data_IF_152839260919
#
_entry.id   IF_152839260919
#
_cell.length_a   1.000
_cell.length_b   1.000
_cell.length_c   1.000
_cell.angle_alpha   90.00
_cell.angle_beta   90.00
_cell.angle_gamma   90.00
#
_symmetry.space_group_name_H-M   'P 1'
#
loop_
_entity.id
_entity.type
_entity.pdbx_description
1 polymer ?
#
# COMPACT_ATOMS: atom_id res chain seq x y z
N UNK A 1 15.50 21.08 -23.25
CA UNK A 1 13.92 20.68 -22.21
C UNK A 1 13.79 19.69 -22.28
N UNK A 2 14.46 18.56 -21.26
CA UNK A 2 13.75 16.70 -21.96
C UNK A 2 12.36 16.89 -21.31
N UNK A 3 11.67 15.86 -22.05
CA UNK A 3 10.52 15.74 -22.22
C UNK A 3 10.46 15.27 -21.05
N UNK A 4 9.53 15.98 -20.47
CA UNK A 4 9.17 15.15 -18.55
C UNK A 4 8.23 14.06 -18.73
N UNK A 5 8.81 12.83 -19.51
CA UNK A 5 7.74 12.22 -19.29
C UNK A 5 7.04 11.38 -17.77
N UNK A 6 5.99 11.67 -18.14
CA UNK A 6 5.11 11.56 -16.68
C UNK A 6 4.94 9.66 -16.06
N UNK A 7 5.96 9.86 -15.01
CA UNK A 7 6.05 8.46 -14.71
C UNK A 7 4.89 7.84 -14.11
N UNK A 8 4.49 6.75 -14.98
CA UNK A 8 3.34 5.74 -14.22
C UNK A 8 3.44 4.49 -14.32
N UNK A 9 2.66 3.52 -13.47
CA UNK A 9 2.18 2.39 -13.55
C UNK A 9 0.98 2.05 -14.12
N UNK A 10 1.29 1.15 -15.21
CA UNK A 10 0.17 0.40 -15.96
C UNK A 10 -0.28 -1.27 -15.80
N UNK A 11 -1.14 -1.19 -15.25
CA UNK A 11 -1.82 -2.82 -15.04
C UNK A 11 -3.01 -2.94 -15.53
N UNK A 12 -2.76 -3.62 -16.89
CA UNK A 12 -3.72 -4.59 -17.44
C UNK A 12 -4.53 -5.31 -16.60
N UNK A 13 -5.71 -5.58 -16.20
CA UNK A 13 -6.54 -6.54 -15.40
C UNK A 13 -7.36 -7.23 -16.59
N UNK A 14 -8.30 -8.41 -16.42
CA UNK A 14 -8.91 -9.34 -16.82
C UNK A 14 -9.85 -8.78 -17.92
N UNK A 15 -9.80 -9.14 -19.29
CA UNK A 15 -10.83 -8.10 -20.44
C UNK A 15 -12.57 -8.30 -19.82
N UNK A 16 -12.36 -9.76 -18.75
CA UNK A 16 -14.02 -10.67 -18.56
C UNK A 16 -14.42 -9.80 -16.98
N UNK A 17 -13.69 -9.15 -16.70
CA UNK A 17 -13.76 -7.82 -15.02
C UNK A 17 -15.18 -7.09 -15.81
N UNK A 18 -16.11 -7.06 -15.37
CA UNK A 18 -17.42 -5.78 -15.40
C UNK A 18 -17.22 -4.65 -14.03
N UNK A 19 -16.49 -5.05 -13.07
CA UNK A 19 -16.15 -3.76 -12.28
C UNK A 19 -14.94 -4.23 -11.53
N UNK A 20 -14.34 -3.40 -10.76
CA UNK A 20 -12.90 -3.83 -9.74
C UNK A 20 -13.17 -3.08 -9.02
N UNK A 21 -13.06 -3.53 -7.69
CA UNK A 21 -12.70 -2.70 -6.55
C UNK A 21 -11.26 -2.37 -5.99
N UNK A 22 -10.88 -1.56 -5.24
CA UNK A 22 -9.86 -1.07 -5.22
C UNK A 22 -9.64 -0.77 -3.66
N UNK A 23 -9.07 -1.49 -2.91
CA UNK A 23 -8.75 -1.66 -1.54
C UNK A 23 -7.66 -0.71 -1.04
N UNK A 24 -7.76 0.51 -0.52
CA UNK A 24 -6.07 0.89 0.38
C UNK A 24 -6.26 -0.30 1.51
N UNK A 25 -4.61 -0.39 1.24
CA UNK A 25 -4.22 -1.32 2.40
C UNK A 25 -2.91 0.06 3.33
N UNK A 26 -3.49 1.17 4.01
CA UNK A 26 -2.70 1.19 4.60
C UNK A 26 -3.07 1.83 6.14
N UNK A 27 -1.66 2.38 7.14
CA UNK A 27 -1.93 2.60 8.79
C UNK A 27 -2.29 1.20 9.35
N UNK A 28 -1.73 0.12 8.54
CA UNK A 28 -1.53 -0.46 9.65
C UNK A 28 -0.98 -0.69 11.04
N UNK A 29 0.25 -0.15 11.15
CA UNK A 29 0.85 -0.34 12.11
C UNK A 29 1.53 -1.96 12.79
N UNK A 30 1.19 -2.34 12.14
CA UNK A 30 1.74 -3.38 12.55
C UNK A 30 3.34 -3.64 13.70
N UNK A 31 3.40 -3.69 14.89
CA UNK A 31 4.00 -3.93 16.13
C UNK A 31 3.36 -2.76 16.95
N UNK A 32 2.33 -1.89 16.63
CA UNK A 32 1.47 -1.15 17.67
C UNK A 32 0.70 -2.33 18.55
N UNK A 33 0.94 -2.42 19.85
CA UNK A 33 -0.34 -3.02 20.49
C UNK A 33 -1.30 -2.91 20.85
N UNK A 34 -1.99 -2.17 19.91
CA UNK A 34 -3.55 -1.98 19.44
C UNK A 34 -3.51 -2.42 17.98
N UNK A 35 -2.62 -2.35 17.47
CA UNK A 35 -2.77 -3.00 16.27
C UNK A 35 -4.02 -4.34 15.86
N UNK A 36 -5.48 -3.83 14.93
CA UNK A 36 -6.48 -5.16 15.09
C UNK A 36 -6.08 -5.96 14.09
N UNK A 37 -5.41 -6.75 14.62
CA UNK A 37 -4.54 -8.30 13.52
C UNK A 37 -5.90 -8.65 12.83
N UNK A 38 -7.35 -8.88 13.76
CA UNK A 38 -8.57 -9.12 12.98
C UNK A 38 -8.71 -8.73 11.91
N UNK A 39 -8.93 -6.92 12.13
CA UNK A 39 -9.39 -6.63 10.67
C UNK A 39 -8.55 -6.38 9.60
N UNK A 40 -7.12 -6.66 9.94
CA UNK A 40 -6.55 -6.33 8.65
C UNK A 40 -6.44 -8.08 8.22
N UNK A 41 -5.92 -8.97 8.95
CA UNK A 41 -6.53 -10.48 8.33
C UNK A 41 -8.02 -10.40 7.12
N UNK A 42 -9.34 -9.72 8.08
CA UNK A 42 -9.92 -9.95 7.21
C UNK A 42 -10.06 -9.25 5.85
N UNK A 43 -9.16 -8.12 5.77
CA UNK A 43 -9.10 -7.10 4.44
C UNK A 43 -8.09 -8.19 3.43
N UNK A 44 -7.31 -8.46 4.28
CA UNK A 44 -6.62 -9.59 3.17
C UNK A 44 -7.00 -10.82 2.60
N UNK A 45 -7.50 -11.25 3.44
CA UNK A 45 -8.73 -12.67 2.81
C UNK A 45 -9.97 -12.15 1.74
N UNK A 46 -10.59 -10.74 2.05
CA UNK A 46 -11.23 -9.95 1.44
C UNK A 46 -10.44 -10.03 0.01
N UNK A 47 -9.23 -9.18 -0.11
CA UNK A 47 -8.75 -9.24 -1.77
C UNK A 47 -8.00 -10.61 -2.03
N UNK A 48 -7.55 -11.64 -1.22
CA UNK A 48 -7.75 -12.96 -1.72
C UNK A 48 -8.80 -13.67 -2.69
N UNK A 49 -10.07 -13.59 -1.86
CA UNK A 49 -11.19 -14.55 -2.21
C UNK A 49 -11.97 -13.64 -3.20
N UNK A 50 -11.65 -12.58 -2.84
CA UNK A 50 -12.67 -11.97 -4.33
C UNK A 50 -11.99 -11.57 -5.66
N UNK A 51 -12.76 -12.14 -6.86
CA UNK A 51 -11.81 -11.97 -8.09
C UNK A 51 -11.41 -10.41 -8.70
N UNK A 52 -12.52 -9.59 -8.32
CA UNK A 52 -12.63 -8.49 -8.94
C UNK A 52 -12.11 -7.65 -7.57
N UNK A 53 -11.45 -7.67 -6.83
CA UNK A 53 -10.79 -7.09 -5.46
C UNK A 53 -9.17 -6.96 -5.78
N UNK A 54 -8.57 -5.85 -5.74
CA UNK A 54 -6.85 -5.44 -6.19
C UNK A 54 -6.78 -4.93 -4.65
N UNK A 55 -5.35 -4.65 -4.33
CA UNK A 55 -4.87 -3.86 -3.54
C UNK A 55 -3.95 -2.64 -3.79
N UNK A 56 -3.92 -1.30 -3.07
CA UNK A 56 -2.81 -0.92 -3.41
C UNK A 56 -2.28 -0.19 -1.59
N UNK A 57 -1.19 -0.60 -1.36
CA UNK A 57 -0.42 -0.67 -0.44
C UNK A 57 0.15 0.98 -0.14
N UNK A 58 -0.80 1.49 1.13
CA UNK A 58 -0.35 3.00 0.92
C UNK A 58 0.54 3.28 2.18
N UNK A 59 1.46 2.47 2.77
CA UNK A 59 2.19 3.49 3.52
C UNK A 59 1.73 2.85 5.11
N UNK A 60 2.61 3.25 6.11
CA UNK A 60 2.64 2.97 7.21
C UNK A 60 1.77 1.49 7.84
N UNK A 61 2.59 0.51 6.99
CA UNK A 61 2.28 -1.00 7.41
C UNK A 61 2.73 -1.76 8.74
N UNK A 62 3.70 -0.83 8.79
CA UNK A 62 5.18 -1.19 10.20
C UNK A 62 4.76 -0.09 11.16
N UNK A 63 4.41 -0.17 12.32
CA UNK A 63 4.83 0.65 13.48
C UNK A 63 6.51 1.47 13.52
N UNK A 64 7.13 0.41 13.07
CA UNK A 64 8.72 0.90 12.97
C UNK A 64 9.14 2.26 13.96
N UNK A 65 8.85 1.94 15.08
CA UNK A 65 8.58 3.20 16.53
C UNK A 65 10.82 3.06 16.92
N UNK A 66 11.48 4.02 16.41
CA UNK A 66 12.61 4.25 17.78
C UNK A 66 12.77 5.29 18.28
N UNK A 67 13.98 5.38 18.50
CA UNK A 67 13.99 6.23 19.55
C UNK A 67 14.01 7.85 19.57
N UNK A 68 13.53 7.96 18.36
CA UNK A 68 13.37 9.59 17.46
C UNK A 68 11.81 9.65 17.35
N UNK A 69 11.01 8.24 17.36
CA UNK A 69 9.77 8.34 17.19
C UNK A 69 8.99 8.66 18.78
N UNK A 70 7.65 9.27 17.97
CA UNK A 70 6.82 10.00 19.14
C UNK A 70 6.36 8.54 20.00
N UNK A 71 6.34 7.52 18.82
CA UNK A 71 5.47 6.18 19.86
C UNK A 71 6.40 5.63 21.00
N UNK A 72 5.54 4.69 21.44
CA UNK A 72 6.25 4.09 22.77
C UNK A 72 7.38 2.64 22.54
N UNK A 73 8.56 2.81 21.71
CA UNK A 73 9.18 1.69 21.78
C UNK A 73 9.14 0.92 22.56
N UNK A 74 9.52 0.68 23.94
CA UNK A 74 9.62 -0.69 24.60
C UNK A 74 8.25 -1.37 24.82
N UNK A 75 7.25 -1.09 23.78
CA UNK A 75 5.88 -1.98 23.80
C UNK A 75 5.37 -2.46 22.49
N UNK A 76 5.99 -2.72 21.60
CA UNK A 76 6.16 -2.70 20.43
C UNK A 76 6.67 -4.24 20.21
N UNK A 77 5.69 -4.72 19.02
CA UNK A 77 5.55 -6.17 18.74
C UNK A 77 6.82 -6.31 17.59
N UNK A 78 8.41 -6.67 18.31
CA UNK A 78 9.22 -7.08 17.53
C UNK A 78 9.94 -5.44 17.54
N UNK A 79 11.26 -5.92 16.44
CA UNK A 79 11.90 -5.02 16.30
C UNK A 79 11.20 -4.44 14.59
N UNK A 80 11.79 -3.66 14.22
CA UNK A 80 10.95 -3.41 12.21
C UNK A 80 11.82 -3.98 11.73
N UNK A 81 12.38 -4.56 11.70
CA UNK A 81 12.79 -5.76 10.94
C UNK A 81 11.76 -7.27 11.12
N UNK A 82 11.56 -7.58 12.41
CA UNK A 82 10.65 -8.82 12.51
C UNK A 82 9.07 -8.10 12.35
N UNK A 83 8.98 -6.65 12.11
CA UNK A 83 7.47 -5.83 12.01
C UNK A 83 7.28 -5.96 9.93
N UNK A 84 8.21 -6.12 9.55
CA UNK A 84 8.75 -5.89 7.67
C UNK A 84 8.73 -7.20 7.55
N UNK A 85 9.32 -8.58 7.96
CA UNK A 85 9.09 -9.86 7.80
C UNK A 85 7.67 -10.36 7.59
N UNK A 86 6.94 -10.22 9.29
CA UNK A 86 5.76 -9.92 9.46
C UNK A 86 4.75 -9.82 8.15
N UNK A 87 4.67 -8.42 7.65
CA UNK A 87 4.08 -8.11 6.55
C UNK A 87 4.09 -8.85 5.12
N UNK A 88 5.63 -9.15 4.66
CA UNK A 88 5.77 -9.50 4.05
C UNK A 88 5.02 -10.76 3.60
N UNK A 89 5.09 -11.62 4.61
CA UNK A 89 4.41 -13.14 5.53
C UNK A 89 2.99 -12.76 4.96
N UNK A 90 2.16 -12.04 5.78
CA UNK A 90 1.08 -11.88 5.25
C UNK A 90 0.44 -11.18 4.12
N UNK A 91 1.49 -9.95 3.80
CA UNK A 91 0.84 -9.51 1.82
C UNK A 91 1.13 -10.70 0.63
N UNK A 92 2.05 -11.69 1.06
CA UNK A 92 2.42 -12.68 0.30
C UNK A 92 1.40 -13.47 -0.95
N UNK A 93 0.62 -13.94 0.08
CA UNK A 93 -0.73 -14.56 -0.46
C UNK A 93 -1.37 -14.12 -1.86
N UNK A 94 -1.51 -12.58 -1.21
CA UNK A 94 -2.43 -11.51 -2.30
C UNK A 94 -1.54 -10.63 -3.09
N UNK A 95 0.22 -10.96 -3.47
CA UNK A 95 0.55 -10.32 -3.84
C UNK A 95 0.45 -9.65 -5.80
N UNK A 96 -0.26 -10.96 -6.28
CA UNK A 96 -0.70 -10.77 -7.60
C UNK A 96 -1.47 -9.75 -7.42
N UNK A 97 -2.05 -9.89 -6.45
CA UNK A 97 -3.20 -8.33 -6.47
C UNK A 97 -2.60 -7.43 -5.94
N UNK A 98 -1.75 -6.83 -5.84
CA UNK A 98 -1.57 -5.13 -5.27
C UNK A 98 -0.84 -4.61 -6.69
N UNK A 99 -1.70 -3.65 -6.66
CA UNK A 99 -1.37 -2.96 -7.89
C UNK A 99 -0.08 -2.01 -7.79
N UNK A 100 0.45 -1.57 -6.45
CA UNK A 100 1.48 -0.89 -6.14
C UNK A 100 1.75 -0.30 -4.77
N UNK A 101 2.95 0.18 -4.55
CA UNK A 101 3.30 0.18 -2.74
C UNK A 101 3.78 1.38 -3.04
N UNK A 102 3.08 2.19 -1.81
CA UNK A 102 3.77 3.62 -1.65
C UNK A 102 4.69 3.21 -0.13
N UNK A 103 5.33 5.01 0.13
CA UNK A 103 5.46 4.60 1.92
C UNK A 103 5.01 5.73 2.77
N UNK A 104 5.28 5.53 4.15
CA UNK A 104 4.15 5.95 5.11
C UNK A 104 5.52 6.78 5.59
N UNK A 105 4.66 7.97 6.59
CA UNK A 105 5.31 8.56 7.41
C UNK A 105 6.43 7.51 8.66
N UNK A 106 5.53 6.35 8.72
CA UNK A 106 6.57 5.91 10.21
C UNK A 106 7.81 4.84 9.43
N UNK A 107 7.65 4.50 7.99
CA UNK A 107 8.98 4.07 7.40
C UNK A 107 9.71 5.10 7.04
N UNK A 108 9.31 5.66 6.35
CA UNK A 108 9.91 6.97 6.20
C UNK A 108 11.04 7.52 7.13
N UNK A 109 10.30 7.61 8.48
CA UNK A 109 11.28 8.07 9.35
C UNK A 109 12.23 7.37 9.22
N UNK A 110 12.65 5.71 9.76
CA UNK A 110 13.44 5.01 9.51
C UNK A 110 14.56 5.12 8.59
N UNK A 111 14.07 5.49 7.06
CA UNK A 111 15.06 5.80 5.96
C UNK A 111 15.49 7.22 6.24
N UNK A 112 15.33 7.96 6.81
CA UNK A 112 15.49 9.22 6.98
C UNK A 112 16.65 8.96 8.36
N UNK A 113 16.65 8.20 9.43
CA UNK A 113 17.64 8.14 10.69
C UNK A 113 18.74 7.86 10.24
N UNK A 114 18.56 6.37 9.68
CA UNK A 114 19.14 5.26 9.15
C UNK A 114 19.80 5.04 7.91
N UNK A 115 18.97 5.80 6.54
CA UNK A 115 19.14 4.73 4.99
C UNK A 115 18.77 3.52 4.84
N UNK A 116 17.72 3.35 5.81
CA UNK A 116 16.87 1.53 5.43
C UNK A 116 15.22 1.96 5.00
N UNK A 117 15.38 1.69 3.81
CA UNK A 117 13.95 2.05 3.48
C UNK A 117 13.11 0.18 3.65
N UNK A 118 11.99 0.81 4.59
CA UNK A 118 11.33 -0.70 4.79
C UNK A 118 10.16 -1.38 4.00
N UNK A 119 9.46 -0.23 3.47
CA UNK A 119 8.39 -0.40 2.42
C UNK A 119 9.32 -0.79 1.15
N UNK A 120 10.25 -0.39 0.73
CA UNK A 120 10.93 -0.38 -0.48
C UNK A 120 11.42 -2.66 -0.26
N UNK A 121 12.15 -2.67 1.01
CA UNK A 121 12.31 -4.47 1.61
C UNK A 121 11.05 -4.74 0.82
N UNK A 122 9.75 -4.08 1.61
CA UNK A 122 8.48 -5.39 1.78
C UNK A 122 8.20 -5.37 -0.22
N UNK A 123 8.19 -4.44 -0.70
CA UNK A 123 7.52 -4.11 -2.53
C UNK A 123 8.69 -5.12 -2.86
N UNK A 124 10.40 -4.92 -2.76
CA UNK A 124 11.30 -5.92 -3.89
C UNK A 124 11.18 -7.39 -3.09
N UNK A 125 10.25 -7.94 -2.28
CA UNK A 125 9.97 -9.15 -1.59
C UNK A 125 8.71 -9.62 -2.18
N UNK A 126 7.55 -8.82 -2.09
CA UNK A 126 6.91 -9.21 -3.05
C UNK A 126 6.62 -9.11 -4.88
N UNK A 127 7.63 -8.45 -5.36
CA UNK A 127 8.25 -8.18 -6.71
C UNK A 127 6.53 -6.96 -7.16
N UNK A 128 6.02 -5.94 -6.31
CA UNK A 128 5.56 -4.91 -6.95
C UNK A 128 6.08 -3.58 -6.83
N UNK A 129 5.03 -2.95 -7.62
CA UNK A 129 5.91 -1.53 -8.07
C UNK A 129 6.03 -0.69 -6.64
N UNK A 130 6.97 0.16 -6.43
CA UNK A 130 7.39 0.95 -5.25
C UNK A 130 7.45 2.17 -5.95
N UNK A 131 6.67 3.34 -5.15
CA UNK A 131 7.17 4.76 -5.23
C UNK A 131 6.89 5.14 -4.02
N UNK A 132 7.75 5.93 -3.13
CA UNK A 132 7.71 6.03 -1.61
C UNK A 132 6.89 7.79 -1.98
N UNK A 133 7.36 8.61 -2.85
CA UNK A 133 6.88 10.01 -3.34
C UNK A 133 5.16 10.35 -3.73
N UNK A 134 4.60 9.20 -4.10
CA UNK A 134 3.74 8.97 -4.29
C UNK A 134 3.45 8.25 -6.02
N UNK A 135 2.17 7.57 -5.95
CA UNK A 135 2.35 6.53 -7.85
C UNK A 135 0.81 6.87 -8.34
N UNK A 136 1.26 6.86 -9.84
CA UNK A 136 0.24 7.11 -10.82
C UNK A 136 0.22 5.78 -11.37
N UNK A 137 -1.50 5.81 -11.36
CA UNK A 137 -1.50 4.23 -11.43
C UNK A 137 -2.68 4.49 -12.76
N UNK A 138 -2.02 3.50 -14.04
CA UNK A 138 -3.29 3.47 -15.05
C UNK A 138 -4.43 2.49 -15.30
N UNK A 139 -5.13 1.99 -14.53
CA UNK A 139 -5.72 0.73 -14.70
C UNK A 139 -7.17 0.75 -15.95
N UNK A 140 -6.41 -0.72 -16.11
CA UNK A 140 -7.05 -1.13 -17.41
C UNK A 140 -8.00 -2.31 -17.01
N UNK A 141 -9.35 -2.43 -17.54
CA UNK A 141 -9.96 -3.95 -17.42
C UNK A 141 -11.25 -3.58 -18.15
N UNK A 142 -12.05 -5.06 -18.54
CA UNK A 142 -13.24 -5.13 -19.25
C UNK A 142 -12.71 -5.19 -20.81
N UNK A 143 -13.89 -4.78 -21.54
CA UNK A 143 -13.51 -4.81 -22.82
C UNK A 143 -15.01 -4.06 -23.28
N UNK A 144 -15.13 -3.48 -24.21
CA UNK A 144 -16.48 -3.21 -24.99
C UNK A 144 -16.23 -1.56 -24.84
N UNK A 145 -15.70 -0.73 -24.19
CA UNK A 145 -15.41 0.90 -23.94
C UNK A 145 -15.89 1.50 -25.57
N UNK A 146 -16.48 2.49 -25.35
CA UNK A 146 -16.98 3.00 -26.70
C UNK A 146 -17.69 2.19 -28.07
N UNK A 147 -18.27 1.08 -27.42
CA UNK A 147 -18.57 0.40 -28.35
C UNK A 147 -17.14 -0.88 -29.28
N UNK A 148 -16.35 -0.15 -28.94
CA UNK A 148 -15.37 -1.82 -29.62
C UNK A 148 -14.98 -3.01 -28.51
N UNK A 149 -15.47 -3.76 -29.24
CA UNK A 149 -15.13 -5.00 -27.83
C UNK A 149 -13.89 -5.26 -27.88
N UNK A 150 -13.27 -5.31 -28.40
CA UNK A 150 -11.46 -5.33 -27.65
C UNK A 150 -11.07 -4.04 -27.00
N UNK A 151 -11.59 -3.25 -26.50
CA UNK A 151 -11.20 -1.72 -26.00
C UNK A 151 -10.88 -2.01 -24.60
N UNK A 152 -10.26 -2.05 -23.65
CA UNK A 152 -11.01 -1.51 -22.02
C UNK A 152 -11.01 -0.32 -21.68
N UNK A 153 -11.44 -0.25 -20.62
CA UNK A 153 -11.93 0.48 -19.98
C UNK A 153 -10.92 1.39 -18.91
N UNK A 154 -10.55 2.11 -19.05
CA UNK A 154 -9.32 2.76 -18.78
C UNK A 154 -9.46 4.06 -17.72
N UNK A 155 -9.05 3.55 -16.58
CA UNK A 155 -9.29 4.91 -15.02
C UNK A 155 -7.89 5.51 -14.19
N UNK A 156 -7.79 6.21 -14.58
CA UNK A 156 -6.42 6.97 -13.64
C UNK A 156 -6.51 7.19 -11.87
N UNK A 157 -5.66 6.83 -11.63
CA UNK A 157 -5.79 7.13 -10.07
C UNK A 157 -4.29 7.62 -9.15
N UNK A 158 -3.87 8.60 -8.41
CA UNK A 158 -3.19 8.95 -7.44
C UNK A 158 -3.27 8.26 -6.25
N UNK A 159 -2.24 7.74 -5.69
CA UNK A 159 -2.28 6.87 -4.55
C UNK A 159 -1.00 7.85 -3.90
N UNK A 160 -1.22 8.38 -2.53
CA UNK A 160 -0.49 8.92 -1.86
C UNK A 160 -0.40 8.77 -0.38
N UNK A 161 0.60 8.99 0.91
CA UNK A 161 0.32 8.69 1.92
C UNK A 161 0.32 9.74 2.62
N UNK A 162 -0.50 10.68 3.63
CA UNK A 162 -1.07 11.99 3.70
C UNK A 162 0.18 11.98 5.20
N UNK A 163 0.26 13.16 5.89
CA UNK A 163 1.07 13.05 6.84
C UNK A 163 -0.01 13.94 7.58
N UNK A 164 -0.29 13.91 8.96
CA UNK A 164 -1.83 14.36 9.98
C UNK A 164 -0.64 14.82 11.09
N UNK A 165 -0.59 15.72 11.86
CA UNK A 165 -0.36 16.35 12.85
C UNK A 165 -1.11 16.22 14.03
N UNK A 166 -2.33 15.51 13.65
CA UNK A 166 -3.77 15.14 14.74
C UNK A 166 -3.56 14.16 15.52
N UNK A 167 -4.01 14.64 16.70
CA UNK A 167 -3.24 14.65 18.20
C UNK A 167 -4.59 14.52 19.23
N UNK A 168 -5.67 14.54 18.24
CA UNK A 168 -6.90 14.55 19.11
C UNK A 168 -8.34 14.03 18.45
N UNK A 169 -9.16 13.38 19.43
CA UNK A 169 -10.64 12.64 18.27
C UNK A 169 -11.14 13.61 17.31
N UNK A 170 -11.19 14.78 17.14
CA UNK A 170 -11.71 15.25 15.92
C UNK A 170 -10.90 15.22 14.92
N UNK A 171 -9.62 15.06 14.93
CA UNK A 171 -8.76 15.57 13.49
C UNK A 171 -7.87 13.89 13.11
N UNK A 172 -9.29 12.82 13.45
CA UNK A 172 -9.30 11.25 12.58
C UNK A 172 -10.19 10.84 12.08
N UNK A 173 -11.34 11.96 11.99
CA UNK A 173 -12.43 11.57 11.06
C UNK A 173 -12.68 12.84 10.42
N UNK A 174 -12.16 12.15 8.56
CA UNK A 174 -12.11 12.98 7.73
C UNK A 174 -11.89 11.29 6.24
#
# INVERSE_FOLDING_TARGET
>A
MDNLELIYYARQLRTTLKNVIVVPISDAHYGNPYFSKRHFMETLQYVQNTPNVFAICNGDLCESSIRTSKGEIFKQVGSPQDQRNWIIKQLKPIKHKILGMTTGNHEARIYNEVGVDISKDIADALGVPYRPEGMLLKISFGSGNSGHPNKPYVYWGYATHGYGGARTKSAKAV
#
